data_IF_737797889757
#
_entry.id   IF_737797889757
#
_cell.length_a   1.000
_cell.length_b   1.000
_cell.length_c   1.000
_cell.angle_alpha   90.00
_cell.angle_beta   90.00
_cell.angle_gamma   90.00
#
_symmetry.space_group_name_H-M   'P 1'
#
loop_
_entity.id
_entity.type
_entity.pdbx_description
1 polymer ?
#
# COMPACT_ATOMS: atom_id res chain seq x y z
N UNK A 1 -23.53 -10.67 -3.96
CA UNK A 1 -23.05 -9.21 -5.27
C UNK A 1 -22.31 -10.95 -6.20
N UNK A 2 -22.95 -10.60 -7.26
CA UNK A 2 -21.62 -11.32 -8.39
C UNK A 2 -20.48 -10.53 -8.38
N UNK A 3 -19.33 -10.87 -9.13
CA UNK A 3 -18.08 -10.36 -9.19
C UNK A 3 -18.66 -8.77 -10.16
N UNK A 4 -19.01 -9.15 -11.08
CA UNK A 4 -19.12 -8.55 -12.44
C UNK A 4 -20.32 -6.67 -11.49
N UNK A 5 -21.28 -7.27 -10.99
CA UNK A 5 -21.70 -6.28 -10.29
C UNK A 5 -21.00 -6.05 -9.06
N UNK A 6 -20.54 -6.24 -8.53
CA UNK A 6 -19.62 -5.85 -7.52
C UNK A 6 -18.30 -4.57 -8.07
N UNK A 7 -17.73 -5.12 -8.95
CA UNK A 7 -16.98 -4.20 -9.62
C UNK A 7 -17.68 -3.10 -10.34
N UNK A 8 -19.02 -3.12 -10.97
CA UNK A 8 -19.66 -1.91 -11.39
C UNK A 8 -20.29 -1.16 -10.10
N UNK A 9 -20.46 -1.78 -8.86
CA UNK A 9 -20.44 -0.62 -7.96
C UNK A 9 -19.19 0.22 -7.24
N UNK A 10 -17.95 -0.58 -7.36
CA UNK A 10 -17.15 -0.23 -6.99
C UNK A 10 -16.69 0.97 -8.34
N UNK A 11 -16.97 0.83 -9.34
CA UNK A 11 -16.34 1.95 -10.30
C UNK A 11 -18.34 2.96 -9.90
N UNK A 12 -19.28 2.76 -9.64
CA UNK A 12 -20.00 3.95 -9.01
C UNK A 12 -19.27 4.72 -8.15
N UNK A 13 -18.79 4.36 -7.32
CA UNK A 13 -18.50 4.94 -5.65
C UNK A 13 -17.16 5.96 -6.61
N UNK A 14 -16.22 5.30 -7.53
CA UNK A 14 -15.70 5.82 -7.83
C UNK A 14 -15.39 7.29 -8.64
N UNK A 15 -16.73 6.98 -9.43
CA UNK A 15 -17.59 8.46 -10.17
C UNK A 15 -17.98 9.36 -9.02
N UNK A 16 -18.88 8.42 -8.12
CA UNK A 16 -19.22 9.61 -7.19
C UNK A 16 -18.15 10.29 -5.98
N UNK A 17 -16.92 9.57 -5.71
CA UNK A 17 -15.89 10.20 -5.24
C UNK A 17 -15.01 11.29 -6.03
N UNK A 18 -15.30 10.93 -7.21
CA UNK A 18 -14.68 12.22 -7.92
C UNK A 18 -15.06 13.24 -8.27
N UNK A 19 -16.45 13.40 -8.27
CA UNK A 19 -17.42 14.21 -8.02
C UNK A 19 -17.52 15.41 -6.53
N UNK A 20 -17.35 14.31 -5.75
CA UNK A 20 -17.40 15.16 -4.48
C UNK A 20 -16.63 14.55 -3.62
N UNK A 21 -15.20 14.82 -3.34
CA UNK A 21 -14.04 13.66 -2.44
C UNK A 21 -14.81 13.80 -0.89
N UNK A 22 -14.92 15.38 -0.79
CA UNK A 22 -14.77 15.33 0.43
C UNK A 22 -15.70 15.15 1.45
N UNK A 23 -16.39 14.15 0.67
CA UNK A 23 -17.40 13.58 1.04
C UNK A 23 -17.16 12.20 2.17
N UNK A 24 -15.73 11.39 1.27
CA UNK A 24 -15.54 10.28 1.50
C UNK A 24 -14.28 10.20 2.53
N UNK A 25 -14.16 11.09 3.57
CA UNK A 25 -12.59 11.37 4.20
C UNK A 25 -11.82 12.64 4.03
N UNK A 26 -10.98 12.75 5.02
CA UNK A 26 -10.07 13.94 4.88
C UNK A 26 -8.70 12.90 3.25
N UNK A 27 -8.37 11.90 3.46
CA UNK A 27 -7.25 11.26 3.16
C UNK A 27 -8.06 11.39 1.17
N UNK A 28 -9.23 11.12 0.71
CA UNK A 28 -9.85 10.67 -0.08
C UNK A 28 -9.77 12.44 -0.79
N UNK A 29 -10.37 13.44 0.35
CA UNK A 29 -10.32 15.02 -0.14
C UNK A 29 -8.53 15.14 -0.67
N UNK A 30 -7.73 14.86 0.35
CA UNK A 30 -6.09 15.07 -0.17
C UNK A 30 -5.72 14.38 -1.40
N UNK A 31 -5.86 13.63 -1.70
CA UNK A 31 -5.29 12.63 -2.67
C UNK A 31 -6.17 13.26 -3.79
N UNK A 32 -7.41 13.78 -3.80
CA UNK A 32 -7.82 14.28 -5.24
C UNK A 32 -7.80 15.55 -5.25
N UNK A 33 -7.30 16.50 -4.26
CA UNK A 33 -7.33 17.55 -4.75
C UNK A 33 -6.11 18.08 -5.24
N UNK A 34 -4.76 17.29 -4.82
CA UNK A 34 -3.51 17.39 -6.06
C UNK A 34 -3.42 16.97 -7.34
N UNK A 35 -4.73 16.50 -8.14
CA UNK A 35 -4.34 16.51 -9.05
C UNK A 35 -3.40 15.05 -10.15
N UNK A 36 -2.70 14.64 -9.39
CA UNK A 36 -1.76 13.68 -9.61
C UNK A 36 -2.20 12.37 -9.97
N UNK A 37 -3.43 12.10 -9.37
CA UNK A 37 -3.62 10.50 -9.24
C UNK A 37 -3.50 10.51 -10.75
N UNK A 38 -3.17 8.82 -10.88
CA UNK A 38 -3.23 8.08 -12.27
C UNK A 38 -4.54 7.49 -12.66
N UNK A 39 -5.64 7.96 -13.25
CA UNK A 39 -6.88 7.95 -13.11
C UNK A 39 -7.01 5.97 -14.07
N UNK A 40 -6.39 6.07 -15.03
CA UNK A 40 -6.34 5.09 -16.13
C UNK A 40 -5.60 3.46 -15.14
N UNK A 41 -4.21 4.07 -14.21
CA UNK A 41 -4.24 2.81 -13.63
C UNK A 41 -5.14 2.47 -13.02
N UNK A 42 -5.88 3.42 -12.05
CA UNK A 42 -7.12 2.91 -10.92
C UNK A 42 -8.48 2.50 -11.48
N UNK A 43 -8.93 3.42 -12.80
CA UNK A 43 -10.05 2.92 -13.23
C UNK A 43 -9.14 1.31 -13.64
N UNK A 44 -8.52 0.67 -14.25
CA UNK A 44 -8.16 -0.58 -14.89
C UNK A 44 -7.64 -1.39 -13.28
N UNK A 45 -7.11 -0.98 -12.54
CA UNK A 45 -7.56 -1.67 -11.02
C UNK A 45 -8.64 -2.14 -10.59
N UNK A 46 -9.41 -1.20 -10.51
CA UNK A 46 -10.78 -1.24 -9.94
C UNK A 46 -12.08 -2.60 -10.67
N UNK A 47 -11.28 -2.52 -12.14
CA UNK A 47 -12.08 -3.68 -12.98
C UNK A 47 -11.61 -4.59 -12.71
N UNK A 48 -10.45 -5.15 -12.17
CA UNK A 48 -9.09 -6.01 -12.32
C UNK A 48 -9.07 -6.87 -10.73
N UNK A 49 -9.57 -5.78 -9.76
CA UNK A 49 -9.29 -6.49 -8.75
C UNK A 49 -9.63 -8.02 -8.27
N UNK A 50 -11.28 -7.89 -8.53
CA UNK A 50 -11.56 -9.07 -8.27
C UNK A 50 -11.93 -10.12 -9.77
N UNK A 51 -10.89 -9.95 -10.66
CA UNK A 51 -11.02 -10.76 -11.73
C UNK A 51 -10.74 -12.44 -11.33
N UNK A 52 -10.01 -12.43 -10.62
CA UNK A 52 -9.72 -14.18 -10.38
C UNK A 52 -10.35 -15.06 -9.43
N UNK A 53 -11.66 -14.14 -9.14
CA UNK A 53 -12.94 -14.83 -7.81
C UNK A 53 -13.22 -16.10 -8.89
N UNK A 54 -13.13 -17.02 -8.05
CA UNK A 54 -14.10 -18.06 -9.05
C UNK A 54 -13.11 -19.09 -9.56
N UNK A 55 -12.01 -18.94 -9.25
CA UNK A 55 -10.98 -19.59 -9.89
C UNK A 55 -10.38 -20.47 -8.32
N UNK A 56 -9.30 -21.56 -8.84
CA UNK A 56 -8.85 -22.98 -7.78
C UNK A 56 -8.07 -22.15 -6.68
N UNK A 57 -7.72 -21.47 -7.14
CA UNK A 57 -6.18 -20.54 -6.34
C UNK A 57 -6.90 -19.27 -5.92
N UNK A 58 -5.67 -18.87 -5.14
CA UNK A 58 -5.97 -17.36 -4.55
C UNK A 58 -6.03 -16.63 -5.77
N UNK A 59 -7.13 -15.60 -5.55
CA UNK A 59 -7.73 -15.16 -6.49
C UNK A 59 -7.09 -14.02 -6.68
N UNK A 60 -6.56 -13.22 -5.83
CA UNK A 60 -5.66 -12.21 -6.40
C UNK A 60 -4.14 -12.44 -6.52
N UNK A 61 -3.65 -13.89 -6.52
CA UNK A 61 -2.19 -14.25 -7.53
C UNK A 61 -2.65 -14.54 -8.76
N UNK A 62 -4.07 -14.97 -8.91
CA UNK A 62 -4.55 -14.96 -10.29
C UNK A 62 -5.19 -14.16 -10.99
N UNK A 63 -5.98 -13.07 -10.37
CA UNK A 63 -6.10 -11.86 -10.67
C UNK A 63 -4.70 -10.71 -11.23
N UNK A 64 -4.02 -11.13 -10.47
CA UNK A 64 -2.57 -10.90 -11.20
C UNK A 64 -2.05 -10.84 -11.76
N UNK A 65 -1.79 -12.28 -12.55
CA UNK A 65 -1.49 -13.09 -14.09
C UNK A 65 -2.60 -12.59 -15.05
N UNK A 66 -3.91 -12.59 -14.73
CA UNK A 66 -4.86 -12.17 -16.02
C UNK A 66 -4.83 -10.51 -16.41
N UNK A 67 -4.60 -9.67 -15.24
CA UNK A 67 -4.39 -8.39 -14.81
C UNK A 67 -3.22 -8.12 -15.84
N UNK A 68 -2.41 -8.73 -15.94
CA UNK A 68 -0.62 -8.53 -16.33
C UNK A 68 -1.21 -9.02 -17.68
N UNK A 69 -1.60 -10.01 -18.38
CA UNK A 69 -1.92 -10.26 -19.58
C UNK A 69 -2.85 -9.52 -20.68
N UNK A 70 -4.01 -9.10 -19.77
CA UNK A 70 -5.25 -7.95 -20.15
C UNK A 70 -4.77 -6.94 -20.60
N UNK A 71 -3.85 -5.94 -19.37
CA UNK A 71 -3.01 -4.75 -19.69
C UNK A 71 -2.34 -4.39 -20.98
N UNK A 72 -2.01 -5.76 -21.34
CA UNK A 72 -1.26 -5.57 -23.14
C UNK A 72 -2.06 -5.21 -23.78
N UNK A 73 -3.19 -5.43 -23.74
CA UNK A 73 -4.52 -5.00 -24.98
C UNK A 73 -4.64 -3.22 -24.51
N UNK A 74 -4.54 -2.41 -23.54
CA UNK A 74 -4.52 -1.41 -23.19
C UNK A 74 -3.41 -0.35 -23.58
N UNK A 75 -3.62 0.74 -24.15
CA UNK A 75 -2.44 1.65 -24.07
C UNK A 75 -1.66 1.76 -22.70
N UNK A 76 -0.94 1.18 -22.68
CA UNK A 76 -0.15 1.45 -21.33
C UNK A 76 1.54 1.44 -20.96
N UNK A 77 2.17 2.25 -20.27
CA UNK A 77 3.87 1.94 -20.20
C UNK A 77 3.94 0.75 -19.41
N UNK A 78 4.84 0.37 -19.78
CA UNK A 78 5.37 -1.26 -18.78
C UNK A 78 5.14 -1.07 -16.95
N UNK A 79 5.76 0.35 -16.78
CA UNK A 79 5.39 0.68 -15.14
C UNK A 79 3.99 0.57 -14.64
N UNK A 80 2.80 1.49 -15.81
CA UNK A 80 1.71 1.25 -15.15
C UNK A 80 1.22 0.34 -15.40
N UNK A 81 1.10 -0.56 -16.17
CA UNK A 81 0.89 -1.98 -16.50
C UNK A 81 1.50 -2.93 -14.92
N UNK A 82 2.74 -2.98 -15.23
CA UNK A 82 3.20 -3.58 -13.64
C UNK A 82 2.18 -3.05 -12.11
N UNK A 83 2.26 -2.30 -12.38
CA UNK A 83 1.37 -0.74 -10.61
C UNK A 83 0.05 -1.79 -11.12
N UNK A 84 -0.64 -1.46 -12.16
CA UNK A 84 -2.26 -2.30 -12.19
C UNK A 84 -2.11 -3.82 -11.68
N UNK A 85 -0.99 -4.46 -12.02
CA UNK A 85 -0.67 -5.46 -11.86
C UNK A 85 -0.60 -6.07 -10.17
N UNK A 86 0.64 -5.24 -9.78
CA UNK A 86 0.50 -4.73 -8.16
C UNK A 86 -1.25 -4.59 -7.72
N UNK A 87 -1.42 -3.83 -7.68
CA UNK A 87 -2.81 -2.91 -6.88
C UNK A 87 -3.37 -4.43 -6.99
N UNK A 88 -4.04 -5.11 -8.40
CA UNK A 88 -4.95 -6.15 -8.35
C UNK A 88 -4.22 -7.17 -7.05
N UNK A 89 -3.18 -7.31 -7.55
CA UNK A 89 -2.77 -8.85 -6.54
C UNK A 89 -2.72 -8.34 -4.84
N UNK A 90 -2.84 -6.61 -4.33
CA UNK A 90 -2.45 -6.57 -3.19
C UNK A 90 -3.57 -5.63 -2.39
N UNK A 91 -4.67 -5.75 -3.65
CA UNK A 91 -6.42 -4.92 -2.96
C UNK A 91 -6.64 -5.00 -1.74
N UNK A 92 -6.33 -6.44 -1.51
CA UNK A 92 -6.79 -6.42 0.31
C UNK A 92 -5.74 -5.81 1.02
N UNK A 93 -4.73 -5.88 1.15
CA UNK A 93 -3.58 -5.73 1.55
C UNK A 93 -3.64 -4.16 2.91
N UNK A 94 -4.46 -3.46 2.51
CA UNK A 94 -4.67 -2.32 3.14
C UNK A 94 -5.69 -1.89 4.09
N UNK A 95 -6.64 -3.11 3.85
CA UNK A 95 -7.63 -3.59 4.84
C UNK A 95 -7.13 -4.68 6.00
N UNK A 96 -6.31 -5.39 4.98
CA UNK A 96 -6.05 -6.14 6.41
C UNK A 96 -5.06 -5.68 7.14
N UNK A 97 -3.90 -4.60 6.98
CA UNK A 97 -3.41 -4.30 7.51
C UNK A 97 -3.75 -3.36 9.21
N UNK A 98 -4.99 -2.53 8.40
CA UNK A 98 -6.01 -1.84 9.12
C UNK A 98 -6.50 -2.39 10.07
N UNK A 99 -7.01 -3.35 9.74
CA UNK A 99 -8.15 -4.33 10.63
C UNK A 99 -7.77 -5.41 11.02
N UNK A 100 -6.14 -5.62 10.73
CA UNK A 100 -5.63 -7.21 11.60
C UNK A 100 -4.40 -6.88 12.45
N UNK A 101 -3.87 -5.51 12.64
CA UNK A 101 -3.03 -5.06 13.25
C UNK A 101 -2.65 -3.50 14.14
N UNK A 102 -2.32 -3.85 15.13
CA UNK A 102 -1.69 -2.71 15.74
C UNK A 102 -1.20 -1.57 15.38
N UNK A 103 -1.75 -0.58 14.72
CA UNK A 103 -2.03 1.03 14.18
C UNK A 103 -0.83 1.77 15.35
N UNK A 104 -0.48 1.76 16.04
CA UNK A 104 0.00 2.52 17.48
C UNK A 104 1.48 1.66 17.29
N UNK A 105 1.53 -0.01 17.24
CA UNK A 105 3.12 -0.44 16.46
C UNK A 105 3.85 0.33 15.46
N UNK A 106 4.82 1.21 15.39
CA UNK A 106 5.66 1.45 14.53
C UNK A 106 5.90 0.83 13.55
N UNK A 107 6.18 -0.63 13.84
CA UNK A 107 6.86 -1.86 12.78
C UNK A 107 5.68 -2.02 12.16
N UNK A 108 4.37 -1.50 12.41
CA UNK A 108 3.40 -2.28 11.76
C UNK A 108 3.03 -0.91 10.49
N UNK A 109 3.56 0.21 10.83
CA UNK A 109 3.35 1.38 9.81
C UNK A 109 4.83 0.98 8.58
N UNK A 110 6.16 0.77 8.94
CA UNK A 110 7.15 0.48 8.29
C UNK A 110 6.80 -0.73 7.76
N UNK A 111 6.35 -1.85 8.07
CA UNK A 111 6.41 -3.00 7.57
C UNK A 111 5.31 -2.66 6.43
N UNK A 112 3.97 -1.87 6.13
CA UNK A 112 3.18 -1.56 5.36
C UNK A 112 4.29 -0.44 4.35
N UNK A 113 4.86 0.06 4.53
CA UNK A 113 5.27 1.16 3.52
C UNK A 113 6.50 0.54 2.97
N UNK A 114 7.04 -0.62 3.33
CA UNK A 114 8.12 -1.26 2.51
C UNK A 114 7.28 -1.90 1.15
N UNK A 115 6.05 -2.60 1.68
CA UNK A 115 5.22 -2.89 0.37
C UNK A 115 4.95 -1.82 -0.39
N UNK A 116 4.42 -0.69 -0.07
CA UNK A 116 3.95 0.53 -0.81
C UNK A 116 4.83 1.19 -1.34
N UNK A 117 5.93 1.17 -0.57
CA UNK A 117 6.91 1.90 -1.43
C UNK A 117 7.28 3.40 -1.69
N UNK A 118 5.98 3.88 -2.62
CA UNK A 118 5.78 5.15 -3.02
C UNK A 118 4.23 5.83 -2.86
N UNK A 119 4.52 6.71 -2.92
CA UNK A 119 2.93 8.12 -2.71
C UNK A 119 2.22 7.48 -3.58
N UNK A 120 2.53 7.32 -4.83
CA UNK A 120 1.52 7.25 -6.11
C UNK A 120 0.66 5.71 -5.97
N UNK A 121 1.75 4.74 -5.32
CA UNK A 121 1.22 3.50 -4.91
C UNK A 121 0.18 3.81 -3.64
N UNK A 122 0.66 4.28 -2.74
CA UNK A 122 -0.11 4.71 -1.86
C UNK A 122 -1.28 5.50 -2.04
N UNK A 123 -1.58 6.20 -2.55
CA UNK A 123 -2.70 7.05 -3.29
C UNK A 123 -3.78 6.02 -3.63
N UNK A 124 -2.87 5.28 -4.79
CA UNK A 124 -4.33 4.25 -5.40
C UNK A 124 -4.71 3.38 -5.01
N UNK A 125 -3.59 2.88 -3.89
CA UNK A 125 -4.13 1.27 -3.46
C UNK A 125 -4.92 2.10 -2.14
N UNK A 126 -5.32 2.90 -1.70
CA UNK A 126 -6.28 3.42 -0.78
C UNK A 126 -7.54 3.96 -0.88
N UNK A 127 -7.58 4.66 -2.40
CA UNK A 127 -8.85 4.72 -3.27
C UNK A 127 -9.29 3.50 -3.71
N UNK A 128 -8.74 2.51 -4.40
CA UNK A 128 -8.98 1.09 -4.70
C UNK A 128 -10.07 0.42 -3.24
N UNK A 129 -9.19 0.54 -1.98
CA UNK A 129 -9.39 -0.22 -0.98
C UNK A 129 -11.04 0.76 -0.59
N UNK A 130 -11.33 1.68 -0.56
CA UNK A 130 -12.62 2.77 -0.26
C UNK A 130 -13.18 2.44 -1.07
N UNK A 131 -12.99 2.18 -2.84
CA UNK A 131 -14.07 1.36 -3.85
C UNK A 131 -14.97 0.30 -3.48
N UNK A 132 -13.62 -0.68 -3.09
CA UNK A 132 -13.95 -2.10 -2.80
C UNK A 132 -14.46 -1.96 -1.53
N UNK A 133 -14.67 -1.63 -0.40
CA UNK A 133 -15.44 -1.63 0.91
C UNK A 133 -16.61 -1.05 0.59
N UNK A 134 -16.90 0.28 0.07
CA UNK A 134 -18.08 0.92 -0.25
C UNK A 134 -18.73 0.30 -0.96
N UNK A 135 -17.95 -0.80 -2.31
CA UNK A 135 -19.39 -1.59 -3.43
C UNK A 135 -19.85 -2.85 -2.76
N UNK A 136 -19.40 -3.08 -1.50
CA UNK A 136 -19.78 -4.32 -0.95
C UNK A 136 -21.47 -3.90 -0.66
N UNK A 137 -21.62 -2.83 0.34
CA UNK A 137 -22.93 -2.00 0.75
C UNK A 137 -22.45 -0.77 1.61
N UNK A 138 -23.42 -0.11 1.48
CA UNK A 138 -23.56 1.37 2.23
C UNK A 138 -23.27 1.33 4.09
N UNK A 139 -23.41 -0.15 4.50
CA UNK A 139 -23.12 -0.13 6.15
C UNK A 139 -21.64 -0.89 5.83
N UNK A 140 -20.98 -1.56 4.79
CA UNK A 140 -19.38 -1.64 5.15
C UNK A 140 -18.88 -0.86 5.77
N UNK A 141 -18.80 0.44 4.84
CA UNK A 141 -18.12 1.75 5.37
C UNK A 141 -18.52 2.52 6.26
N UNK A 142 -17.68 2.38 8.03
CA UNK A 142 -18.42 3.02 8.55
C UNK A 142 -16.97 4.11 9.41
N UNK A 143 -17.75 4.61 10.02
CA UNK A 143 -16.75 5.93 10.86
C UNK A 143 -15.51 5.27 11.37
N UNK A 144 -15.59 4.03 11.84
CA UNK A 144 -14.55 3.13 12.73
C UNK A 144 -13.77 2.48 11.67
N UNK A 145 -13.96 2.15 10.32
CA UNK A 145 -13.14 1.74 9.38
C UNK A 145 -12.13 3.15 8.70
N UNK A 146 -13.06 3.80 8.36
CA UNK A 146 -12.45 4.94 7.37
C UNK A 146 -11.10 5.33 8.66
N UNK A 147 -11.33 5.66 9.69
CA UNK A 147 -10.42 5.80 11.11
C UNK A 147 -9.10 5.17 10.87
N UNK A 148 -9.35 3.67 10.74
CA UNK A 148 -8.28 2.68 10.53
C UNK A 148 -7.60 3.37 9.27
N UNK A 149 -8.37 2.98 8.32
CA UNK A 149 -7.83 3.30 6.71
C UNK A 149 -6.83 4.76 6.46
N UNK A 150 -7.38 5.97 7.35
CA UNK A 150 -7.34 7.08 7.29
C UNK A 150 -5.86 7.26 8.55
N UNK A 151 -5.79 6.40 9.17
CA UNK A 151 -4.75 6.59 10.06
C UNK A 151 -3.80 5.94 9.69
N UNK A 152 -3.73 4.65 8.93
CA UNK A 152 -2.85 3.89 7.83
C UNK A 152 -2.46 4.68 7.34
N UNK A 153 -2.86 4.95 6.41
CA UNK A 153 -2.94 5.71 4.87
C UNK A 153 -2.11 7.11 5.76
N UNK A 154 -2.10 8.02 6.89
CA UNK A 154 -1.22 9.41 6.85
C UNK A 154 -0.19 9.05 7.81
N UNK A 155 -0.37 7.93 8.85
CA UNK A 155 1.31 7.11 8.90
C UNK A 155 1.95 6.98 7.82
N UNK A 156 1.94 6.29 7.05
CA UNK A 156 2.59 5.64 6.03
C UNK A 156 3.10 6.66 4.87
N UNK A 157 2.00 7.91 4.92
CA UNK A 157 2.33 9.12 3.97
C UNK A 157 4.00 9.89 4.91
N UNK A 158 3.76 9.84 5.84
CA UNK A 158 4.76 10.63 6.82
C UNK A 158 6.04 9.95 6.39
N UNK A 159 6.13 8.49 6.15
CA UNK A 159 7.24 7.77 6.02
C UNK A 159 7.84 7.66 4.84
N UNK A 160 6.69 7.93 3.77
CA UNK A 160 6.98 7.79 1.91
C UNK A 160 7.30 9.58 1.70
N UNK A 161 6.96 10.26 2.55
CA UNK A 161 7.50 11.81 1.91
C UNK A 161 8.41 12.42 2.42
N UNK A 162 9.08 11.75 3.23
CA UNK A 162 10.46 12.00 4.48
C UNK A 162 11.59 11.95 3.45
N UNK A 163 11.81 11.17 2.42
CA UNK A 163 12.89 11.16 1.66
C UNK A 163 13.87 10.46 2.95
N UNK A 164 13.26 10.19 4.25
CA UNK A 164 13.98 9.24 5.15
C UNK A 164 14.28 7.89 4.47
N UNK A 165 15.51 7.16 4.25
CA UNK A 165 16.00 6.12 3.74
C UNK A 165 15.58 5.53 4.93
N UNK A 166 14.22 4.88 5.12
CA UNK A 166 14.06 3.89 6.61
C UNK A 166 14.95 2.50 6.05
N UNK A 167 16.09 2.89 6.56
CA UNK A 167 16.74 1.77 6.70
C UNK A 167 15.76 0.51 6.51
N UNK A 168 16.17 -0.29 5.48
CA UNK A 168 15.46 -1.77 5.51
C UNK A 168 15.85 -2.48 7.23
N UNK A 169 15.26 -3.79 7.21
CA UNK A 169 15.83 -4.83 8.61
C UNK A 169 16.93 -5.57 7.88
N UNK A 170 17.49 -5.64 6.82
CA UNK A 170 18.88 -5.88 6.89
C UNK A 170 19.95 -4.56 6.69
N UNK A 171 19.76 -3.59 6.22
CA UNK A 171 20.66 -2.32 6.41
C UNK A 171 20.83 -1.65 8.04
N UNK A 172 19.56 -2.14 8.57
CA UNK A 172 19.54 -1.86 10.07
C UNK A 172 21.20 -3.15 10.92
N UNK A 173 20.31 -4.29 10.08
CA UNK A 173 21.51 -5.63 11.11
C UNK A 173 22.67 -4.93 10.65
N UNK A 174 23.03 -4.92 8.92
CA UNK A 174 24.40 -4.33 8.75
C UNK A 174 25.14 -3.25 9.34
N UNK A 175 24.42 -2.30 9.60
CA UNK A 175 24.74 -0.96 10.57
C UNK A 175 24.87 -1.24 12.29
N UNK A 176 24.40 -2.27 12.55
CA UNK A 176 24.07 -2.76 13.71
C UNK A 176 25.77 -3.49 14.13
N UNK A 177 25.72 -4.63 13.10
CA UNK A 177 26.97 -5.58 13.04
C UNK A 177 28.65 -4.38 12.52
N UNK A 178 28.23 -3.42 11.63
CA UNK A 178 29.49 -2.23 11.86
C UNK A 178 29.17 -2.02 12.98
N UNK A 179 28.61 -1.12 13.90
CA UNK A 179 28.80 -0.72 15.07
C UNK A 179 29.64 -1.71 16.31
N UNK A 180 29.02 -2.39 16.23
CA UNK A 180 29.57 -3.34 17.34
C UNK A 180 30.72 -4.13 16.61
N UNK A 181 31.13 -4.09 15.73
CA UNK A 181 32.67 -4.79 15.25
C UNK A 181 33.16 -3.45 15.67
N UNK A 182 33.39 -1.92 15.62
CA UNK A 182 34.17 -1.30 15.86
C UNK A 182 34.35 -1.04 17.17
N UNK A 183 33.03 -0.81 17.54
CA UNK A 183 33.15 -1.31 19.42
C UNK A 183 34.21 -2.61 20.00
N UNK A 184 34.43 -3.85 19.32
CA UNK A 184 35.01 -4.49 19.63
C UNK A 184 36.81 -4.56 19.19
N UNK A 185 36.52 -3.72 17.96
CA UNK A 185 38.17 -3.23 17.76
C UNK A 185 38.83 -2.16 18.65
N UNK A 186 37.90 -1.21 19.20
CA UNK A 186 38.01 -0.08 20.42
C UNK A 186 38.87 -1.02 21.41
N UNK A 187 38.12 -2.16 21.64
CA UNK A 187 38.34 -2.62 22.98
C UNK A 187 39.83 -4.07 23.31
N UNK A 188 39.84 -4.28 21.65
CA UNK A 188 41.33 -5.08 21.12
C UNK A 188 42.30 -3.96 21.62
N UNK A 189 42.26 -2.78 21.47
CA UNK A 189 43.35 -1.82 20.99
C UNK A 189 43.69 -1.06 22.67
N UNK A 190 42.55 -1.07 23.68
CA UNK A 190 42.76 -0.60 24.54
C UNK A 190 43.56 -1.67 26.10
N UNK A 191 43.26 -2.75 25.33
CA UNK A 191 43.76 -4.02 26.24
C UNK A 191 45.04 -3.91 25.52
N UNK A 192 45.48 -4.22 24.90
CA UNK A 192 46.90 -3.90 23.70
C UNK A 192 48.23 -2.79 24.36
N UNK A 193 47.44 -1.53 24.46
CA UNK A 193 47.93 -0.34 25.39
C UNK A 193 47.70 -0.58 27.04
N UNK A 194 47.35 -1.57 27.68
CA UNK A 194 47.07 -1.52 28.88
C UNK A 194 48.60 -2.29 29.24
N UNK A 195 48.89 -3.45 28.74
CA UNK A 195 50.06 -4.61 28.36
C UNK A 195 51.52 -3.71 27.75
N UNK A 196 51.46 -2.63 27.63
CA UNK A 196 52.76 -2.09 27.15
C UNK A 196 53.25 -1.01 27.61
N UNK A 197 52.39 -0.51 28.52
CA UNK A 197 53.11 0.33 29.98
C UNK A 197 53.23 -0.05 31.30
#
# INVERSE_FOLDING_TARGET
>A
FTVDEHTIQCLKVLSEIEKSPKNYGTAVEEIFSRKSLNRKILYLSILFHDIGKGLENDHSIEGEKIAKKLCKRFTLKDSERNKVSWLVRNHLMMSDFAQKRDLSDQKTIIDFQEYVKDRETLDLLFILTVCDIKGVSSDAWNNWKSSLLESLYFQTLQLVSKDIKVETRSERIDTAKKKLKGYLQGFKNDDIKKETS
#
